data_IF_153057568212
#
_entry.id   IF_153057568212
#
_cell.length_a   1.000
_cell.length_b   1.000
_cell.length_c   1.000
_cell.angle_alpha   90.00
_cell.angle_beta   90.00
_cell.angle_gamma   90.00
#
_symmetry.space_group_name_H-M   'P 1'
#
loop_
_entity.id
_entity.type
_entity.pdbx_description
1 polymer ?
#
# COMPACT_ATOMS: atom_id res chain seq x y z
N UNK A 1 46.47 7.45 6.21
CA UNK A 1 45.37 7.66 5.47
C UNK A 1 44.54 5.95 5.40
N UNK A 2 45.13 5.02 5.25
CA UNK A 2 44.29 4.58 5.53
C UNK A 2 42.80 3.50 6.60
N UNK A 3 43.22 4.06 7.70
CA UNK A 3 41.89 3.63 9.02
C UNK A 3 41.04 4.99 8.47
N UNK A 4 41.05 5.96 8.09
CA UNK A 4 40.27 6.64 7.73
C UNK A 4 39.45 6.38 7.28
N UNK A 5 39.57 5.19 5.95
CA UNK A 5 38.79 4.77 5.06
C UNK A 5 38.12 3.66 5.53
N UNK A 6 38.74 2.88 6.70
CA UNK A 6 37.91 1.66 6.67
C UNK A 6 36.70 1.89 7.60
N UNK A 7 37.34 3.60 8.68
CA UNK A 7 36.03 3.92 9.54
C UNK A 7 35.02 4.24 8.81
N UNK A 8 35.33 5.15 7.25
CA UNK A 8 34.17 5.77 6.82
C UNK A 8 33.22 4.48 5.92
N UNK A 9 33.76 3.23 5.51
CA UNK A 9 33.61 1.96 5.23
C UNK A 9 32.70 1.29 6.03
N UNK A 10 32.71 1.47 7.54
CA UNK A 10 31.98 0.90 8.79
C UNK A 10 30.53 1.51 8.97
N UNK A 11 30.82 3.31 8.86
CA UNK A 11 29.78 4.37 9.20
C UNK A 11 28.79 3.78 7.66
N UNK A 12 29.34 3.95 6.28
CA UNK A 12 28.51 3.97 5.11
C UNK A 12 27.90 2.52 5.35
N UNK A 13 28.49 1.64 5.33
CA UNK A 13 27.65 0.01 6.17
C UNK A 13 26.72 0.03 6.93
N UNK A 14 26.66 0.75 8.09
CA UNK A 14 26.13 1.10 9.26
C UNK A 14 24.73 2.23 9.03
N UNK A 15 24.95 2.89 7.79
CA UNK A 15 24.21 3.68 7.55
C UNK A 15 22.90 3.20 6.49
N UNK A 16 23.80 1.88 5.80
CA UNK A 16 23.07 1.74 4.81
C UNK A 16 22.45 0.58 5.21
N UNK A 17 22.91 -0.17 6.27
CA UNK A 17 21.86 -0.85 6.85
C UNK A 17 20.91 -0.09 7.34
N UNK A 18 20.43 1.06 8.19
CA UNK A 18 19.46 1.88 8.90
C UNK A 18 18.92 2.66 7.84
N UNK A 19 19.01 2.43 6.44
CA UNK A 19 18.97 2.73 5.17
C UNK A 19 17.91 1.59 4.81
N UNK A 20 18.34 0.36 4.97
CA UNK A 20 17.50 -0.58 4.48
C UNK A 20 15.85 -0.15 5.33
N UNK A 21 14.80 -0.22 4.54
CA UNK A 21 13.53 0.02 4.65
C UNK A 21 13.40 -0.92 5.87
N UNK A 22 12.77 -0.93 7.03
CA UNK A 22 12.59 -2.24 7.68
C UNK A 22 11.25 -2.38 6.96
N UNK A 23 11.43 -3.63 6.72
CA UNK A 23 10.21 -4.78 6.28
C UNK A 23 8.69 -4.00 6.54
N UNK A 24 8.55 -3.91 5.45
CA UNK A 24 6.54 -4.14 5.34
C UNK A 24 6.75 -6.01 4.60
N UNK A 25 6.18 -6.61 5.09
CA UNK A 25 5.89 -8.12 4.77
C UNK A 25 4.83 -8.04 3.44
N UNK A 26 4.80 -7.13 2.62
CA UNK A 26 4.29 -6.65 1.81
C UNK A 26 4.87 -6.59 0.18
N UNK A 27 3.79 -6.72 -0.93
CA UNK A 27 4.41 -6.06 -2.04
C UNK A 27 4.55 -4.87 -2.05
N UNK A 28 5.42 -4.12 -2.88
CA UNK A 28 5.94 -2.51 -3.21
C UNK A 28 4.51 -2.09 -3.51
N UNK A 29 4.90 -0.74 -4.06
CA UNK A 29 3.24 -0.12 -4.19
C UNK A 29 3.54 -0.25 -5.70
N UNK A 30 4.58 -0.02 -6.21
CA UNK A 30 4.04 0.25 -8.07
C UNK A 30 3.54 -1.62 -8.10
N UNK A 31 3.49 -2.54 -7.56
CA UNK A 31 3.44 -3.67 -7.95
C UNK A 31 1.91 -3.77 -7.50
N UNK A 32 1.65 -3.35 -6.09
CA UNK A 32 -0.06 -3.26 -5.92
C UNK A 32 -0.95 -2.61 -6.96
N UNK A 33 -0.19 -1.27 -7.43
CA UNK A 33 -0.75 -0.67 -8.74
C UNK A 33 -0.88 -1.51 -9.80
N UNK A 34 0.18 -2.11 -10.34
CA UNK A 34 0.32 -3.50 -11.06
C UNK A 34 -1.05 -4.37 -11.16
N UNK A 35 -0.93 -5.26 -10.10
CA UNK A 35 -1.99 -5.73 -9.57
C UNK A 35 -3.46 -5.44 -9.85
N UNK A 36 -3.60 -3.90 -9.10
CA UNK A 36 -4.78 -3.80 -8.87
C UNK A 36 -5.19 -3.36 -10.79
N UNK A 37 -4.38 -2.65 -11.11
CA UNK A 37 -4.64 -2.41 -12.73
C UNK A 37 -4.86 -3.83 -13.50
N UNK A 38 -4.49 -5.22 -13.52
CA UNK A 38 -4.60 -6.45 -13.95
C UNK A 38 -6.04 -6.76 -13.74
N UNK A 39 -6.81 -6.52 -12.14
CA UNK A 39 -7.95 -6.83 -12.02
C UNK A 39 -8.54 -5.99 -12.71
N UNK A 40 -8.68 -4.98 -12.94
CA UNK A 40 -9.63 -4.43 -14.11
C UNK A 40 -9.69 -4.90 -15.12
N UNK A 41 -8.06 -5.08 -15.48
CA UNK A 41 -8.24 -5.60 -17.16
C UNK A 41 -9.11 -6.69 -17.57
N UNK A 42 -8.41 -7.79 -16.38
CA UNK A 42 -9.44 -8.81 -16.63
C UNK A 42 -10.88 -9.23 -16.53
N UNK A 43 -11.45 -7.94 -16.51
CA UNK A 43 -13.02 -7.16 -16.29
C UNK A 43 -14.09 -8.49 -16.04
N UNK A 44 -14.84 -8.49 -16.77
CA UNK A 44 -16.28 -9.31 -15.99
C UNK A 44 -16.21 -11.04 -16.39
N UNK A 45 -14.90 -11.23 -17.01
CA UNK A 45 -14.33 -12.79 -17.03
C UNK A 45 -14.07 -13.30 -15.24
N UNK A 46 -14.00 -12.02 -14.37
CA UNK A 46 -13.30 -12.82 -12.70
C UNK A 46 -14.32 -11.64 -12.41
N UNK A 47 -14.81 -11.21 -12.62
CA UNK A 47 -15.63 -9.45 -11.37
C UNK A 47 -17.05 -10.08 -11.81
N UNK A 48 -17.97 -9.77 -10.48
CA UNK A 48 -19.51 -9.68 -10.89
C UNK A 48 -19.61 -8.38 -11.81
N UNK A 49 -20.30 -8.04 -12.89
CA UNK A 49 -21.01 -6.90 -13.74
C UNK A 49 -20.92 -5.65 -12.95
N UNK A 50 -21.47 -6.01 -12.11
CA UNK A 50 -22.34 -4.73 -11.04
C UNK A 50 -20.94 -3.94 -10.51
N UNK A 51 -19.86 -4.91 -9.82
CA UNK A 51 -18.53 -4.47 -9.25
C UNK A 51 -17.64 -3.96 -10.49
N UNK A 52 -17.39 -4.50 -11.21
CA UNK A 52 -16.41 -4.23 -12.47
C UNK A 52 -16.81 -2.71 -12.92
N UNK A 53 -18.52 -2.62 -13.20
CA UNK A 53 -18.87 -1.27 -13.81
C UNK A 53 -18.65 -0.13 -12.96
N UNK A 54 -18.08 -0.72 -11.63
CA UNK A 54 -17.67 0.69 -10.74
C UNK A 54 -16.36 1.14 -10.76
N UNK A 55 -15.61 -0.03 -10.42
CA UNK A 55 -14.31 -0.20 -10.29
C UNK A 55 -13.73 0.73 -11.68
N UNK A 56 -13.92 0.31 -13.11
CA UNK A 56 -13.90 0.54 -14.54
C UNK A 56 -14.43 1.88 -14.61
N UNK A 57 -15.33 2.28 -13.87
CA UNK A 57 -15.99 3.67 -14.19
C UNK A 57 -14.68 5.24 -13.08
N UNK A 58 -14.53 4.42 -11.84
CA UNK A 58 -13.72 5.21 -11.12
C UNK A 58 -12.75 4.34 -10.27
N UNK A 59 -11.83 3.93 -11.64
CA UNK A 59 -10.56 3.15 -11.66
C UNK A 59 -9.61 4.28 -10.73
N UNK A 60 -9.55 5.38 -10.83
CA UNK A 60 -8.41 6.32 -9.82
C UNK A 60 -8.93 6.28 -8.03
N UNK A 61 -10.35 6.32 -7.91
CA UNK A 61 -10.72 6.03 -6.85
C UNK A 61 -9.97 4.69 -5.88
N UNK A 62 -10.46 3.83 -6.99
CA UNK A 62 -9.63 2.30 -6.65
C UNK A 62 -8.71 2.27 -6.22
N UNK A 63 -7.75 2.91 -7.46
CA UNK A 63 -6.16 2.49 -7.29
C UNK A 63 -5.93 3.51 -5.82
N UNK A 64 -6.61 4.60 -5.74
CA UNK A 64 -6.05 4.86 -4.27
C UNK A 64 -6.28 4.35 -2.95
N UNK A 65 -7.52 3.40 -3.28
CA UNK A 65 -8.00 2.40 -2.24
C UNK A 65 -6.48 1.42 -2.01
N UNK A 66 -6.72 0.65 -2.81
CA UNK A 66 -5.70 -0.12 -3.29
C UNK A 66 -3.97 0.11 -2.67
N UNK A 67 -3.64 1.37 -2.25
CA UNK A 67 -2.50 2.16 -1.83
C UNK A 67 -2.80 2.58 -0.68
N UNK A 68 -3.73 3.39 -0.24
CA UNK A 68 -3.67 3.98 1.06
C UNK A 68 -3.48 3.50 2.36
N UNK A 69 -3.16 1.94 1.89
CA UNK A 69 -3.11 0.67 3.19
C UNK A 69 -1.65 1.10 3.70
N UNK A 70 -0.96 0.83 2.39
CA UNK A 70 0.65 1.42 3.11
C UNK A 70 1.16 2.62 2.97
N UNK A 71 -0.19 3.85 2.84
CA UNK A 71 0.42 5.01 2.98
C UNK A 71 0.00 6.02 4.46
N UNK A 72 -0.41 4.95 5.67
CA UNK A 72 -0.70 5.35 6.83
C UNK A 72 0.33 5.01 7.98
N UNK A 73 0.69 5.80 8.22
CA UNK A 73 1.99 5.49 8.86
C UNK A 73 1.57 5.26 10.28
N UNK A 74 0.77 4.87 10.79
CA UNK A 74 0.46 3.96 12.20
C UNK A 74 1.04 3.00 12.96
N UNK A 75 1.44 2.37 11.48
CA UNK A 75 2.54 1.01 12.02
C UNK A 75 3.23 0.93 12.87
N UNK A 76 4.04 1.75 13.53
CA UNK A 76 5.29 1.70 14.40
C UNK A 76 5.40 1.61 15.89
N UNK A 77 3.92 2.01 16.03
CA UNK A 77 3.97 2.44 17.76
C UNK A 77 2.47 1.87 17.59
N UNK A 78 1.51 0.98 17.34
CA UNK A 78 0.14 0.44 17.51
C UNK A 78 0.08 -0.96 17.70
N UNK A 79 -0.58 -1.30 18.34
CA UNK A 79 -0.48 -2.95 18.73
C UNK A 79 -1.49 -3.58 17.54
N UNK A 80 -1.67 -4.73 17.47
CA UNK A 80 -1.78 -5.76 15.43
C UNK A 80 -3.17 -5.04 15.89
N UNK A 81 -3.78 -5.19 16.29
CA UNK A 81 -5.58 -4.31 16.21
C UNK A 81 -5.63 -3.14 15.60
N UNK A 82 -4.91 -2.30 15.19
CA UNK A 82 -5.03 -1.18 15.21
C UNK A 82 -4.28 -1.10 13.65
N UNK A 83 -3.32 -2.15 13.03
CA UNK A 83 -2.70 -1.89 12.09
C UNK A 83 -3.90 -1.63 10.49
N UNK A 84 -3.40 -1.26 9.64
CA UNK A 84 -3.99 -0.31 8.18
C UNK A 84 -4.36 -2.34 7.40
N UNK A 85 -3.20 -2.76 7.78
CA UNK A 85 -3.57 -4.50 7.33
C UNK A 85 -4.45 -5.43 7.96
N UNK A 86 -5.36 -4.56 8.11
CA UNK A 86 -6.76 -5.19 8.89
C UNK A 86 -8.02 -5.43 8.10
N UNK A 87 -8.51 -6.81 8.36
CA UNK A 87 -9.71 -7.41 7.46
C UNK A 87 -10.80 -6.33 8.33
N UNK A 88 -11.12 -6.08 9.35
CA UNK A 88 -12.14 -5.57 10.03
C UNK A 88 -12.54 -4.23 9.62
N UNK A 89 -10.89 -3.32 9.11
CA UNK A 89 -10.89 -1.89 9.31
C UNK A 89 -11.35 -2.20 7.51
N UNK A 90 -11.05 -2.79 6.95
CA UNK A 90 -11.73 -2.75 4.83
C UNK A 90 -13.07 -3.18 5.34
N UNK A 91 -13.54 -4.08 5.98
CA UNK A 91 -14.63 -4.52 5.93
C UNK A 91 -15.83 -3.18 6.06
N UNK A 92 -15.19 -2.69 7.58
CA UNK A 92 -16.30 -1.47 8.27
C UNK A 92 -16.16 -0.30 6.83
N UNK A 93 -14.70 -0.32 6.39
CA UNK A 93 -15.23 0.74 5.09
C UNK A 93 -15.77 0.58 3.89
N UNK A 94 -15.88 -0.64 3.78
CA UNK A 94 -17.05 -1.66 2.31
C UNK A 94 -18.53 -1.36 3.22
N UNK A 95 -18.63 -1.68 4.36
CA UNK A 95 -20.13 -1.68 5.06
C UNK A 95 -20.45 -0.03 4.63
N UNK A 96 -19.56 0.88 4.94
CA UNK A 96 -19.74 2.26 5.15
C UNK A 96 -19.90 3.26 3.66
N UNK A 97 -19.80 2.59 2.83
CA UNK A 97 -19.38 3.00 1.48
C UNK A 97 -21.11 3.67 0.65
N UNK A 98 -21.25 4.64 1.03
CA UNK A 98 -22.40 5.13 0.59
C UNK A 98 -22.55 5.84 -1.07
N UNK A 99 -21.61 5.88 -1.51
CA UNK A 99 -21.00 6.68 -2.79
C UNK A 99 -20.47 5.59 -3.77
N UNK A 100 -20.60 5.20 -5.23
CA UNK A 100 -20.10 4.64 -5.91
C UNK A 100 -18.63 4.78 -5.63
N UNK A 101 -17.51 6.03 -5.67
CA UNK A 101 -16.34 6.35 -5.64
C UNK A 101 -16.04 5.57 -3.91
N UNK A 102 -16.91 5.71 -2.60
CA UNK A 102 -16.41 5.36 -2.05
C UNK A 102 -16.27 3.56 -2.06
N UNK A 103 -17.06 2.90 -2.73
CA UNK A 103 -17.57 1.40 -3.00
C UNK A 103 -16.25 1.10 -3.70
N UNK A 104 -15.47 1.67 -4.78
CA UNK A 104 -14.74 1.80 -5.71
C UNK A 104 -13.44 1.81 -4.71
N UNK A 105 -13.10 3.18 -4.05
CA UNK A 105 -11.80 2.89 -2.64
C UNK A 105 -11.64 1.71 -2.13
N UNK A 106 -12.98 1.28 -1.30
CA UNK A 106 -12.75 0.29 -0.27
C UNK A 106 -12.73 -1.11 -1.06
N UNK A 107 -13.27 -1.44 -2.33
CA UNK A 107 -12.57 -2.31 -2.76
C UNK A 107 -11.41 -2.95 -3.60
N UNK A 108 -10.76 -0.93 -3.92
CA UNK A 108 -8.56 -1.02 -3.98
C UNK A 108 -8.20 -1.85 -2.64
N UNK A 109 -9.52 -1.34 -1.40
CA UNK A 109 -8.42 -1.22 0.07
C UNK A 109 -8.83 -2.76 0.08
N UNK A 110 -9.64 -3.44 -0.20
CA UNK A 110 -9.94 -5.45 0.06
C UNK A 110 -9.22 -5.77 -1.09
N UNK A 111 -8.41 -5.44 -1.87
CA UNK A 111 -7.63 -5.68 -2.81
C UNK A 111 -6.56 -5.80 -2.63
N UNK A 112 -5.95 -4.89 -1.98
CA UNK A 112 -4.88 -4.52 -1.33
C UNK A 112 -4.28 -5.73 -0.44
N UNK A 113 -4.93 -5.72 0.85
CA UNK A 113 -4.85 -6.85 1.48
C UNK A 113 -4.85 -8.62 1.12
N UNK A 114 -6.28 -8.69 -0.06
CA UNK A 114 -6.11 -9.74 -0.78
C UNK A 114 -4.45 -10.05 -1.28
N UNK A 115 -4.24 -9.09 -1.87
CA UNK A 115 -2.60 -9.29 -2.57
C UNK A 115 -1.58 -10.05 -1.45
N UNK A 116 -1.68 -9.32 -0.61
CA UNK A 116 -0.42 -9.38 0.46
C UNK A 116 -1.31 -10.76 1.07
N UNK A 117 -2.20 -11.27 1.34
CA UNK A 117 -2.58 -12.85 1.66
C UNK A 117 -1.56 -13.71 0.91
N UNK A 118 -1.79 -13.39 -0.41
CA UNK A 118 -1.06 -14.38 -1.48
C UNK A 118 0.54 -14.26 -1.63
N UNK A 119 1.43 -13.28 -1.35
CA UNK A 119 2.71 -12.56 -0.89
C UNK A 119 2.65 -13.87 0.52
N UNK A 120 2.26 -14.08 1.83
CA UNK A 120 2.56 -13.86 3.16
C UNK A 120 2.08 -15.41 2.83
N UNK A 121 1.49 -16.63 2.06
CA UNK A 121 1.40 -17.72 1.70
C UNK A 121 2.18 -18.59 0.68
N UNK A 122 2.70 -17.31 -0.19
CA UNK A 122 3.98 -17.78 -0.61
C UNK A 122 5.31 -18.96 0.00
N UNK A 123 5.39 -17.89 1.12
CA UNK A 123 6.53 -17.47 2.02
C UNK A 123 6.59 -18.56 3.12
N UNK A 124 6.13 -19.29 3.23
CA UNK A 124 6.47 -20.46 5.15
C UNK A 124 7.56 -20.72 4.64
N UNK A 125 8.70 -20.41 4.12
CA UNK A 125 9.57 -20.58 3.74
C UNK A 125 11.27 -19.94 5.04
N UNK A 126 11.60 -20.53 5.64
CA UNK A 126 12.52 -20.12 6.84
C UNK A 126 13.48 -19.01 6.97
N UNK A 127 13.74 -18.65 5.46
CA UNK A 127 14.84 -18.00 5.27
C UNK A 127 14.70 -16.51 5.86
N UNK A 128 15.91 -15.73 6.30
CA UNK A 128 15.71 -14.39 6.61
C UNK A 128 15.96 -13.61 5.05
N UNK A 129 15.05 -12.37 5.21
CA UNK A 129 15.22 -11.04 3.77
C UNK A 129 14.57 -11.92 2.36
N UNK A 130 13.97 -12.97 2.22
CA UNK A 130 13.62 -13.23 1.23
C UNK A 130 12.80 -12.30 0.50
N UNK A 131 11.49 -11.98 1.53
CA UNK A 131 10.31 -10.71 1.28
C UNK A 131 10.98 -9.98 0.75
N UNK A 132 11.61 -9.29 1.23
CA UNK A 132 12.47 -7.90 0.78
C UNK A 132 13.06 -7.75 -0.64
N UNK A 133 13.45 -8.97 -0.62
CA UNK A 133 13.85 -10.12 -2.05
C UNK A 133 13.47 -9.55 -3.00
N UNK A 134 12.49 -10.20 -3.01
CA UNK A 134 10.87 -10.66 -3.52
C UNK A 134 10.44 -9.53 -3.99
N UNK A 135 10.23 -8.51 -3.16
CA UNK A 135 9.30 -7.08 -3.01
C UNK A 135 10.17 -6.39 -4.31
N UNK A 136 11.74 -6.28 -3.82
CA UNK A 136 12.85 -5.31 -5.04
C UNK A 136 12.68 -5.87 -6.26
N UNK A 137 12.39 -7.07 -6.25
CA UNK A 137 12.64 -7.79 -7.44
C UNK A 137 11.38 -7.99 -8.06
N UNK A 138 10.29 -7.82 -7.90
CA UNK A 138 9.17 -7.67 -8.55
C UNK A 138 8.68 -5.89 -8.94
N UNK A 139 8.94 -5.72 -7.86
CA UNK A 139 9.04 -3.99 -8.56
C UNK A 139 10.12 -3.61 -9.66
N UNK A 140 11.04 -4.12 -9.48
CA UNK A 140 11.98 -4.39 -10.78
C UNK A 140 11.37 -4.55 -12.21
N UNK A 141 10.20 -5.35 -12.11
CA UNK A 141 9.54 -6.08 -13.51
C UNK A 141 8.76 -5.26 -14.07
N UNK A 142 8.42 -4.52 -12.69
CA UNK A 142 7.26 -3.58 -13.48
C UNK A 142 6.96 -2.48 -14.64
N UNK A 143 6.53 -2.40 -15.46
CA UNK A 143 6.76 -1.51 -16.16
C UNK A 143 6.35 0.27 -16.17
N UNK A 144 7.17 1.05 -16.57
CA UNK A 144 7.15 2.49 -16.30
C UNK A 144 5.88 3.15 -16.20
N UNK A 145 4.52 2.01 -17.64
CA UNK A 145 3.30 3.04 -17.60
C UNK A 145 2.77 2.41 -16.28
N UNK A 146 3.12 1.94 -15.33
CA UNK A 146 2.12 1.99 -13.73
C UNK A 146 2.92 2.78 -12.99
N UNK A 147 4.28 3.23 -13.17
CA UNK A 147 4.36 4.30 -12.33
C UNK A 147 3.72 6.03 -12.65
N UNK A 148 3.48 5.91 -14.19
CA UNK A 148 2.61 6.92 -15.09
C UNK A 148 1.15 6.78 -14.13
N UNK A 149 0.63 5.71 -13.98
CA UNK A 149 -0.60 5.42 -13.72
C UNK A 149 -0.87 6.63 -12.55
N UNK A 150 0.11 5.78 -11.25
CA UNK A 150 0.35 5.92 -10.21
C UNK A 150 0.39 7.60 -9.62
N UNK A 151 1.01 8.39 -10.63
CA UNK A 151 1.22 9.52 -10.78
C UNK A 151 -0.09 10.22 -11.19
N UNK A 152 -0.97 9.84 -11.43
CA UNK A 152 -2.60 10.12 -12.03
C UNK A 152 -3.61 10.44 -10.51
N UNK A 153 -2.99 9.74 -9.74
CA UNK A 153 -3.58 10.08 -8.18
C UNK A 153 -3.34 11.65 -7.76
N UNK A 154 -4.16 12.25 -8.10
CA UNK A 154 -4.08 13.63 -7.17
C UNK A 154 -4.62 14.30 -6.06
N UNK A 155 -3.93 15.00 -5.87
CA UNK A 155 -3.98 15.52 -4.47
C UNK A 155 -5.73 15.66 -4.46
N UNK A 156 -6.24 16.42 -4.85
CA UNK A 156 -7.88 16.21 -5.00
C UNK A 156 -8.46 14.83 -4.56
N UNK A 157 -8.31 13.93 -5.51
CA UNK A 157 -8.37 12.26 -5.14
C UNK A 157 -8.47 11.84 -3.77
N UNK A 158 -7.20 12.03 -3.55
CA UNK A 158 -6.36 11.77 -2.24
C UNK A 158 -7.44 12.42 -0.83
N UNK A 159 -7.62 13.77 -1.14
CA UNK A 159 -8.13 14.14 0.22
C UNK A 159 -9.89 14.19 0.10
N UNK A 160 -9.80 13.48 -0.87
CA UNK A 160 -12.14 13.09 -0.87
C UNK A 160 -11.95 11.93 -0.39
N UNK A 161 -10.88 10.57 -0.17
CA UNK A 161 -10.99 9.57 0.72
C UNK A 161 -10.40 9.33 1.99
N UNK A 162 -9.30 10.50 1.93
CA UNK A 162 -8.54 11.04 3.48
C UNK A 162 -9.77 10.99 4.21
N UNK A 163 -10.70 11.88 4.34
CA UNK A 163 -12.06 12.06 5.46
C UNK A 163 -12.21 11.09 5.20
N UNK A 164 -13.41 10.38 4.24
CA UNK A 164 -13.28 9.23 4.57
C UNK A 164 -12.74 7.77 5.36
N UNK A 165 -11.75 7.75 5.25
CA UNK A 165 -10.69 7.28 6.20
C UNK A 165 -10.77 7.29 7.44
N UNK A 166 -10.07 8.75 7.65
CA UNK A 166 -10.05 9.36 8.67
C UNK A 166 -11.35 8.99 9.89
N UNK A 167 -12.83 8.84 9.64
CA UNK A 167 -13.76 8.69 9.99
C UNK A 167 -13.57 7.04 11.01
N UNK A 168 -12.57 6.13 10.23
CA UNK A 168 -12.45 4.72 10.80
C UNK A 168 -11.09 4.43 11.13
N UNK A 169 -10.34 5.39 10.71
CA UNK A 169 -8.96 4.82 11.74
C UNK A 169 -9.35 5.55 12.90
N UNK A 170 -8.88 4.26 14.13
CA UNK A 170 -8.64 4.50 15.09
C UNK A 170 -7.41 5.54 15.24
N UNK A 171 -7.30 6.20 15.44
CA UNK A 171 -5.69 6.87 15.90
C UNK A 171 -5.59 6.84 17.39
N UNK A 172 -4.69 6.28 17.70
CA UNK A 172 -4.64 6.44 19.41
C UNK A 172 -3.46 7.91 19.53
N UNK A 173 -2.89 8.23 19.20
CA UNK A 173 -2.00 8.87 18.70
C UNK A 173 -1.77 11.08 17.97
N UNK A 174 -2.41 10.29 16.96
CA UNK A 174 -1.97 11.17 15.47
C UNK A 174 -3.44 10.96 14.64
N UNK A 175 -3.99 12.16 14.43
CA UNK A 175 -4.76 12.58 13.41
C UNK A 175 -4.32 11.90 12.37
N UNK A 176 -4.96 11.37 10.90
CA UNK A 176 -5.02 11.04 9.72
C UNK A 176 -3.95 11.88 8.87
N UNK A 177 -4.21 13.50 9.10
CA UNK A 177 -3.98 14.48 8.61
C UNK A 177 -2.18 14.83 8.91
N UNK A 178 -2.10 14.41 9.78
CA UNK A 178 -0.34 14.65 10.42
C UNK A 178 0.22 13.19 10.02
N UNK A 179 -0.46 12.16 9.75
CA UNK A 179 0.28 10.93 9.56
C UNK A 179 0.78 11.12 7.91
N UNK A 180 -0.51 11.46 7.23
CA UNK A 180 -0.30 11.91 5.25
C UNK A 180 1.12 13.09 5.48
N UNK A 181 1.17 14.15 5.75
CA UNK A 181 2.43 14.65 6.21
C UNK A 181 3.61 14.28 6.01
N UNK A 182 3.93 13.22 7.52
CA UNK A 182 4.88 12.50 7.15
C UNK A 182 5.48 11.83 5.90
N UNK A 183 4.25 11.34 5.59
CA UNK A 183 4.64 10.78 4.14
C UNK A 183 4.69 11.35 3.14
N UNK A 184 4.81 12.77 2.82
CA UNK A 184 5.14 13.50 1.87
C UNK A 184 6.43 13.98 1.50
N UNK A 185 7.29 13.89 2.90
CA UNK A 185 8.59 14.10 3.02
C UNK A 185 9.79 13.40 2.82
N UNK A 186 9.09 12.07 2.24
CA UNK A 186 9.75 10.87 2.04
C UNK A 186 9.22 10.54 0.22
#
# INVERSE_FOLDING_TARGET
>A
MLYNNLGMLVVIFFISFLLIPSVAEAWGPLTHVYLANEVINMGMSVIPAGVYSILKRYKKDFLYGNLCADMIFARRFQPDEKNTHNWGLAWRLFEAAKTKRQKAFAYGYLSHLSADTVVHNLEKSFLPFKHTLLEVKSESLIDKKYRKLLKTIDRPLQKRHDGFLEDYLESVFFSFRTNRKLFKSF
#
